data_IF_095113190489
#
_entry.id   IF_095113190489
#
_cell.length_a   1.000
_cell.length_b   1.000
_cell.length_c   1.000
_cell.angle_alpha   90.00
_cell.angle_beta   90.00
_cell.angle_gamma   90.00
#
_symmetry.space_group_name_H-M   'P 1'
#
loop_
_entity.id
_entity.type
_entity.pdbx_description
1 polymer ?
#
# COMPACT_ATOMS: atom_id res chain seq x y z
N UNK A 1 9.76 -15.70 28.61
CA UNK A 1 10.87 -15.33 27.35
C UNK A 1 10.32 -15.95 26.36
N UNK A 2 9.82 -15.74 25.21
CA UNK A 2 10.16 -16.59 23.85
C UNK A 2 10.81 -16.59 22.94
N UNK A 3 11.43 -17.41 23.10
CA UNK A 3 12.86 -17.54 22.13
C UNK A 3 12.62 -17.55 21.10
N UNK A 4 13.44 -15.55 20.17
CA UNK A 4 13.19 -15.79 18.81
C UNK A 4 13.74 -16.86 17.70
N UNK A 5 13.48 -17.74 17.44
CA UNK A 5 13.24 -18.11 16.31
C UNK A 5 13.32 -17.63 15.60
N UNK A 6 15.10 -16.89 15.18
CA UNK A 6 15.15 -16.29 13.38
C UNK A 6 15.68 -17.58 12.47
N UNK A 7 14.48 -17.46 11.90
CA UNK A 7 14.04 -18.83 10.69
C UNK A 7 14.39 -17.92 9.83
N UNK A 8 15.68 -18.43 8.54
CA UNK A 8 16.07 -17.78 7.65
C UNK A 8 14.98 -18.75 6.72
N UNK A 9 14.05 -16.85 6.76
CA UNK A 9 12.60 -16.80 5.75
C UNK A 9 13.79 -16.57 4.50
N UNK A 10 13.63 -17.48 3.29
CA UNK A 10 13.98 -17.96 2.12
C UNK A 10 13.02 -16.74 1.72
N UNK A 11 13.97 -15.60 1.24
CA UNK A 11 13.40 -13.90 0.59
C UNK A 11 13.35 -14.35 -0.72
N UNK A 12 11.74 -14.20 -1.51
CA UNK A 12 11.77 -14.32 -2.60
C UNK A 12 12.84 -12.83 -3.60
N UNK A 13 13.00 -13.83 -4.34
CA UNK A 13 14.15 -12.72 -5.31
C UNK A 13 13.06 -11.80 -5.96
N UNK A 14 12.62 -11.06 -5.34
CA UNK A 14 11.98 -9.93 -6.38
C UNK A 14 12.52 -8.95 -6.79
N UNK A 15 12.15 -8.48 -8.08
CA UNK A 15 12.93 -7.20 -8.66
C UNK A 15 13.47 -6.07 -7.74
N UNK A 16 14.59 -5.45 -8.06
CA UNK A 16 14.91 -4.45 -6.88
C UNK A 16 14.00 -3.39 -6.27
N UNK A 17 13.35 -2.79 -7.79
CA UNK A 17 12.13 -1.58 -7.12
C UNK A 17 11.34 -2.46 -6.74
N UNK A 18 10.69 -3.53 -7.15
CA UNK A 18 9.14 -3.51 -6.41
C UNK A 18 9.63 -4.27 -4.97
N UNK A 19 10.98 -4.82 -4.66
CA UNK A 19 11.54 -4.96 -3.19
C UNK A 19 11.54 -3.52 -2.75
N UNK A 20 12.02 -2.65 -2.52
CA UNK A 20 12.04 -1.09 -2.28
C UNK A 20 11.03 -0.87 -2.34
N UNK A 21 9.84 -0.48 -2.96
CA UNK A 21 8.37 -0.68 -2.50
C UNK A 21 7.75 -1.22 -1.51
N UNK A 22 7.99 -2.71 -1.51
CA UNK A 22 7.06 -3.45 -0.51
C UNK A 22 8.57 -2.68 1.24
N UNK A 23 9.22 -3.36 1.48
CA UNK A 23 10.19 -2.39 2.30
C UNK A 23 9.67 -1.34 3.21
N UNK A 24 9.51 -0.14 2.10
CA UNK A 24 8.91 1.10 1.89
C UNK A 24 7.14 1.11 3.18
N UNK A 25 6.93 -0.04 2.76
CA UNK A 25 5.09 -0.14 3.09
C UNK A 25 5.20 -1.25 4.50
N UNK A 26 6.15 -1.80 4.21
CA UNK A 26 6.41 -2.65 5.78
C UNK A 26 6.51 -1.76 6.95
N UNK A 27 7.42 -0.74 6.75
CA UNK A 27 8.37 0.14 7.44
C UNK A 27 6.73 0.79 7.69
N UNK A 28 6.07 1.52 7.09
CA UNK A 28 5.35 2.43 7.21
C UNK A 28 3.87 1.44 8.35
N UNK A 29 3.50 0.38 7.46
CA UNK A 29 2.77 -0.68 8.27
C UNK A 29 2.58 -1.26 9.85
N UNK A 30 4.25 -0.96 10.19
CA UNK A 30 4.95 -1.40 11.65
C UNK A 30 5.12 -0.14 12.35
N UNK A 31 5.28 1.06 11.67
CA UNK A 31 4.77 2.62 12.28
C UNK A 31 3.80 2.86 13.38
N UNK A 32 2.66 2.01 11.88
CA UNK A 32 1.32 2.39 12.47
C UNK A 32 0.75 1.38 13.39
N UNK A 33 0.94 0.05 13.20
CA UNK A 33 0.61 -1.05 14.48
C UNK A 33 1.84 -0.69 15.93
N UNK A 34 2.64 -0.30 15.57
CA UNK A 34 2.88 0.25 16.78
C UNK A 34 2.74 1.55 17.63
N UNK A 35 2.56 2.54 16.78
CA UNK A 35 1.93 3.89 17.18
C UNK A 35 0.59 3.96 18.01
N UNK A 36 -0.41 3.13 17.34
CA UNK A 36 -1.64 2.61 17.58
C UNK A 36 -2.04 1.07 18.06
N UNK A 37 -1.20 0.38 18.50
CA UNK A 37 -1.24 -0.96 18.80
C UNK A 37 -2.51 -1.14 19.27
N UNK A 38 -3.58 -1.12 20.39
CA UNK A 38 -4.43 -1.39 20.68
C UNK A 38 -5.85 -1.37 18.94
N UNK A 39 -5.35 -0.46 18.17
CA UNK A 39 -6.15 -0.44 17.38
C UNK A 39 -6.03 -1.41 16.06
N UNK A 40 -4.88 -1.74 16.14
CA UNK A 40 -4.01 -2.83 15.02
C UNK A 40 -3.64 -4.26 15.34
N UNK A 41 -3.23 -4.49 16.34
CA UNK A 41 -3.63 -5.41 17.45
C UNK A 41 -4.62 -6.44 16.52
N UNK A 42 -4.27 -8.15 16.00
CA UNK A 42 -5.26 -8.68 15.74
C UNK A 42 -6.13 -8.26 14.66
N UNK A 43 -6.04 -6.67 13.96
CA UNK A 43 -6.69 -6.71 12.74
C UNK A 43 -5.93 -6.15 11.54
N UNK A 44 -5.25 -7.30 10.54
CA UNK A 44 -4.41 -7.09 9.82
C UNK A 44 -5.34 -6.58 8.91
N UNK A 45 -6.23 -6.57 8.33
CA UNK A 45 -7.34 -6.43 7.01
C UNK A 45 -7.59 -4.71 7.68
N UNK A 46 -7.55 -4.41 8.68
CA UNK A 46 -7.85 -3.02 9.00
C UNK A 46 -6.30 -2.23 8.50
N UNK A 47 -5.49 -2.70 8.96
CA UNK A 47 -4.67 -1.86 8.92
C UNK A 47 -3.61 -2.02 7.45
N UNK A 48 -4.42 -2.70 6.50
CA UNK A 48 -4.02 -3.03 5.13
C UNK A 48 -4.94 -1.91 4.49
N UNK A 49 -6.23 -1.83 4.81
CA UNK A 49 -7.03 -0.73 4.70
C UNK A 49 -6.47 0.81 4.98
N UNK A 50 -6.26 0.61 6.52
CA UNK A 50 -5.37 2.13 6.75
C UNK A 50 -4.19 2.59 6.33
N UNK A 51 -3.25 1.39 5.48
CA UNK A 51 -2.09 1.25 4.10
C UNK A 51 -2.82 2.42 3.12
N UNK A 52 -3.68 1.33 2.89
CA UNK A 52 -3.90 2.06 1.39
C UNK A 52 -4.60 3.58 1.85
N UNK A 53 -5.72 3.74 2.36
CA UNK A 53 -5.88 5.20 2.61
C UNK A 53 -4.89 6.36 3.26
N UNK A 54 -3.77 5.77 3.58
CA UNK A 54 -2.53 6.77 3.85
C UNK A 54 -2.19 7.09 2.29
N UNK A 55 -1.33 5.70 1.71
CA UNK A 55 -1.37 5.95 0.11
C UNK A 55 -2.18 7.00 -0.74
N UNK A 56 -3.11 6.61 -0.67
CA UNK A 56 -4.32 7.51 -1.13
C UNK A 56 -3.92 8.73 -0.92
N UNK A 57 -4.63 9.69 -0.08
CA UNK A 57 -4.48 10.45 0.76
C UNK A 57 -3.00 11.45 0.37
N UNK A 58 -1.98 11.04 0.92
CA UNK A 58 -0.46 11.38 0.46
C UNK A 58 -0.42 11.43 -1.12
N UNK A 59 -0.60 10.92 -1.98
CA UNK A 59 -1.26 10.41 -3.19
C UNK A 59 -1.72 12.00 -4.08
N UNK A 60 -3.16 11.82 -3.17
CA UNK A 60 -4.19 13.19 -3.52
C UNK A 60 -3.74 14.59 -3.05
N UNK A 61 -2.28 14.45 -1.84
CA UNK A 61 -1.81 15.93 -1.13
C UNK A 61 -0.95 15.82 -2.43
N UNK A 62 -0.14 14.94 -2.73
CA UNK A 62 1.33 15.70 -3.92
C UNK A 62 0.71 16.15 -5.02
N UNK A 63 -0.44 15.71 -5.44
CA UNK A 63 -1.42 15.84 -6.76
C UNK A 63 -1.61 17.47 -6.75
N UNK A 64 -2.35 17.45 -5.64
CA UNK A 64 -2.92 18.63 -5.37
C UNK A 64 -1.76 20.04 -4.97
N UNK A 65 -0.83 19.44 -4.10
CA UNK A 65 0.65 20.50 -4.27
C UNK A 65 1.44 20.70 -5.89
N UNK A 66 0.43 20.26 -6.90
CA UNK A 66 0.79 20.79 -8.24
C UNK A 66 2.18 19.87 -8.49
N UNK A 67 2.68 18.49 -7.80
CA UNK A 67 3.96 17.64 -8.19
C UNK A 67 3.28 16.96 -9.29
N UNK A 68 4.01 16.35 -10.17
CA UNK A 68 3.52 16.02 -11.66
C UNK A 68 3.30 14.51 -11.52
N UNK A 69 1.86 13.92 -11.99
CA UNK A 69 2.06 12.41 -11.56
C UNK A 69 3.08 11.68 -11.84
N UNK A 70 3.81 11.42 -12.71
CA UNK A 70 5.12 10.62 -12.95
C UNK A 70 6.09 10.53 -11.84
N UNK A 71 6.05 12.34 -10.96
CA UNK A 71 7.49 11.95 -9.61
C UNK A 71 6.52 11.73 -8.53
N UNK A 72 5.55 11.21 -8.82
CA UNK A 72 4.32 10.42 -7.02
C UNK A 72 5.76 9.62 -6.75
N UNK A 73 6.04 9.08 -5.42
CA UNK A 73 6.97 7.81 -5.61
C UNK A 73 6.14 6.70 -5.28
N UNK A 74 6.59 5.69 -5.95
CA UNK A 74 5.84 3.97 -6.55
C UNK A 74 5.36 3.32 -5.43
N UNK A 75 5.57 3.72 -4.24
CA UNK A 75 4.67 3.14 -3.15
C UNK A 75 3.68 3.91 -2.20
N UNK A 76 3.09 5.03 -3.11
CA UNK A 76 2.08 5.98 -2.59
C UNK A 76 0.64 5.34 -4.45
N UNK A 77 1.05 4.38 -4.90
CA UNK A 77 0.30 3.95 -5.84
C UNK A 77 -0.70 3.10 -5.37
N UNK A 78 -1.80 2.93 -5.72
CA UNK A 78 -2.90 2.19 -5.92
C UNK A 78 -2.43 1.00 -6.01
N UNK A 79 -2.53 -0.56 -5.56
CA UNK A 79 -2.09 -1.50 -5.79
C UNK A 79 -2.41 -1.87 -7.34
N UNK A 80 -1.90 -2.98 -7.61
CA UNK A 80 -2.16 -3.42 -9.24
C UNK A 80 -3.95 -3.86 -9.22
N UNK A 81 -3.70 -4.87 -8.33
CA UNK A 81 -5.34 -5.44 -8.47
C UNK A 81 -6.12 -4.75 -8.28
N UNK A 82 -6.36 -3.68 -7.38
CA UNK A 82 -7.14 -2.63 -7.07
C UNK A 82 -7.39 -1.68 -8.53
N UNK A 83 -5.95 -1.23 -9.10
CA UNK A 83 -5.99 -0.75 -10.19
C UNK A 83 -7.13 -0.90 -11.07
N UNK A 84 -6.61 -2.20 -11.77
CA UNK A 84 -7.00 -3.17 -12.90
C UNK A 84 -8.77 -3.31 -12.54
N UNK A 85 -9.23 -3.46 -11.40
CA UNK A 85 -10.53 -3.78 -10.90
C UNK A 85 -11.09 -2.24 -11.25
N UNK A 86 -10.67 -1.06 -10.61
CA UNK A 86 -11.61 -0.22 -10.56
C UNK A 86 -11.27 0.30 -12.60
N UNK A 87 -10.28 0.46 -13.26
CA UNK A 87 -10.52 0.20 -14.61
C UNK A 87 -11.58 -0.54 -14.94
N UNK A 88 -11.83 -2.00 -15.12
CA UNK A 88 -12.87 -2.52 -15.46
C UNK A 88 -13.97 -1.85 -14.82
N UNK A 89 -14.18 -1.77 -13.84
CA UNK A 89 -15.58 -0.90 -13.17
C UNK A 89 -16.29 0.23 -13.85
N UNK A 90 -15.30 0.66 -14.31
CA UNK A 90 -15.07 2.03 -15.56
C UNK A 90 -15.32 2.43 -16.42
N UNK A 91 -14.78 1.52 -17.24
CA UNK A 91 -15.20 0.92 -18.72
C UNK A 91 -16.61 0.28 -18.66
N UNK A 92 -17.15 -0.67 -17.62
CA UNK A 92 -18.43 -1.09 -17.43
C UNK A 92 -19.32 -0.24 -17.56
N UNK A 93 -18.67 1.15 -16.85
CA UNK A 93 -20.18 2.39 -16.26
C UNK A 93 -19.85 3.13 -17.51
N UNK A 94 -19.08 3.09 -18.22
CA UNK A 94 -18.94 3.96 -19.69
C UNK A 94 -19.76 3.30 -20.52
N UNK A 95 -19.97 2.04 -20.60
CA UNK A 95 -20.55 1.04 -21.94
C UNK A 95 -21.96 1.26 -21.07
N UNK A 96 -22.57 1.47 -20.07
CA UNK A 96 -23.86 2.10 -19.78
C UNK A 96 -24.21 3.01 -19.31
N UNK A 97 -23.18 3.91 -20.15
CA UNK A 97 -23.82 5.08 -20.43
C UNK A 97 -24.80 5.67 -21.48
N UNK A 98 -25.78 5.88 -21.87
CA UNK A 98 -26.68 6.01 -23.50
C UNK A 98 -25.78 6.95 -24.33
#
# INVERSE_FOLDING_TARGET
MSDGVEGEVAVPRIAGGKRRKEEVLNDLGYRMSWSQSRVFSGRTMFLQRALDAYRNKMRSTMIAGGQEVSTVAPHFETRVGKRKWLEKSRKSKRANTP
#
